data_IF_905477210997
#
_entry.id   IF_905477210997
#
_cell.length_a   1.000
_cell.length_b   1.000
_cell.length_c   1.000
_cell.angle_alpha   90.00
_cell.angle_beta   90.00
_cell.angle_gamma   90.00
#
_symmetry.space_group_name_H-M   'P 1'
#
loop_
_entity.id
_entity.type
_entity.pdbx_description
1 polymer ?
#
# COMPACT_ATOMS: atom_id res chain seq x y z
N UNK A 1 -0.07 11.29 31.38
CA UNK A 1 1.13 11.26 30.43
C UNK A 1 0.74 12.02 29.29
N UNK A 2 0.49 13.26 29.16
CA UNK A 2 0.47 14.75 27.86
C UNK A 2 1.50 15.44 27.98
N UNK A 3 2.91 15.04 27.63
CA UNK A 3 3.87 16.19 27.71
C UNK A 3 4.24 16.99 26.73
N UNK A 4 3.47 16.64 25.75
CA UNK A 4 3.68 16.63 24.22
C UNK A 4 2.74 17.05 23.38
N UNK A 5 1.93 18.07 22.38
CA UNK A 5 1.00 17.70 21.82
C UNK A 5 0.74 16.52 20.67
N UNK A 6 -0.57 16.57 20.13
CA UNK A 6 -0.63 15.22 19.08
C UNK A 6 -0.33 15.70 17.47
N UNK A 7 -0.34 16.77 17.45
CA UNK A 7 0.20 17.46 16.12
C UNK A 7 1.72 17.32 16.06
N UNK A 8 2.83 17.72 17.67
CA UNK A 8 3.98 16.99 17.52
C UNK A 8 4.12 15.59 17.55
N UNK A 9 3.50 14.82 18.10
CA UNK A 9 3.43 13.50 18.13
C UNK A 9 3.28 12.88 16.77
N UNK A 10 2.59 13.40 15.25
CA UNK A 10 1.69 12.80 14.89
C UNK A 10 3.22 13.10 13.43
N UNK A 11 4.04 14.64 13.62
CA UNK A 11 5.12 15.01 13.10
C UNK A 11 6.48 14.39 12.91
N UNK A 12 6.15 13.61 14.87
CA UNK A 12 7.93 13.00 15.35
C UNK A 12 7.43 11.56 14.26
N UNK A 13 5.83 11.07 14.20
CA UNK A 13 5.75 9.58 13.20
C UNK A 13 5.90 9.87 12.24
N UNK A 14 5.95 10.87 11.45
CA UNK A 14 5.75 11.37 10.24
C UNK A 14 7.49 11.37 9.71
N UNK A 15 7.86 12.29 10.44
CA UNK A 15 9.77 12.32 10.19
C UNK A 15 10.48 10.92 10.36
N UNK A 16 10.51 10.40 11.01
CA UNK A 16 10.92 8.93 11.85
C UNK A 16 9.80 8.30 10.92
N UNK A 17 8.63 7.85 9.89
CA UNK A 17 8.73 6.84 9.19
C UNK A 17 8.97 7.34 7.94
N UNK A 18 9.39 8.68 7.50
CA UNK A 18 10.29 8.79 5.85
C UNK A 18 11.52 8.28 6.38
N UNK A 19 12.42 8.19 7.67
CA UNK A 19 13.77 8.02 7.91
C UNK A 19 13.84 6.16 7.64
N UNK A 20 12.97 5.62 8.32
CA UNK A 20 12.51 4.11 7.95
C UNK A 20 12.38 3.96 6.88
N UNK A 21 11.40 4.41 5.77
CA UNK A 21 11.33 4.03 4.78
C UNK A 21 12.41 4.29 3.50
N UNK A 22 13.31 5.65 3.73
CA UNK A 22 14.39 5.63 2.73
C UNK A 22 15.46 4.13 3.27
N UNK A 23 15.90 4.24 4.39
CA UNK A 23 16.98 2.78 4.98
C UNK A 23 16.17 1.70 4.51
N UNK A 24 14.71 1.39 4.22
CA UNK A 24 14.87 0.26 3.89
C UNK A 24 14.37 0.27 2.18
N UNK A 25 14.14 1.14 1.53
CA UNK A 25 14.77 1.03 0.02
C UNK A 25 15.58 0.99 -0.14
N UNK A 26 16.50 1.64 0.19
CA UNK A 26 18.30 1.43 0.27
C UNK A 26 18.94 0.41 -0.57
N UNK A 27 18.74 -0.56 0.39
CA UNK A 27 18.85 -1.46 0.16
C UNK A 27 18.93 -3.05 -0.59
N UNK A 28 17.97 -2.69 -1.64
CA UNK A 28 17.17 -3.48 -2.54
C UNK A 28 18.11 -3.80 -3.54
N UNK A 29 18.01 -5.19 -3.92
CA UNK A 29 18.33 -5.60 -5.17
C UNK A 29 17.81 -5.14 -6.35
N UNK A 30 19.42 -5.15 -7.35
CA UNK A 30 18.86 -3.69 -8.53
C UNK A 30 17.76 -5.00 -9.30
N UNK A 31 17.73 -6.29 -9.17
CA UNK A 31 16.77 -7.30 -9.96
C UNK A 31 15.12 -6.98 -9.18
N UNK A 32 15.13 -6.49 -8.18
CA UNK A 32 13.75 -6.00 -7.46
C UNK A 32 12.92 -4.56 -7.60
N UNK A 33 13.84 -3.79 -8.16
CA UNK A 33 13.12 -2.48 -8.18
C UNK A 33 12.01 -2.36 -9.27
N UNK A 34 11.52 -3.10 -10.21
CA UNK A 34 10.36 -3.33 -10.88
C UNK A 34 8.88 -3.74 -9.82
N UNK A 35 9.51 -4.71 -9.12
CA UNK A 35 8.78 -5.30 -8.21
C UNK A 35 8.44 -4.41 -7.00
N UNK A 36 9.35 -4.16 -6.54
CA UNK A 36 9.28 -2.54 -5.54
C UNK A 36 8.47 -1.95 -5.73
N UNK A 37 8.17 -1.08 -6.90
CA UNK A 37 7.59 -0.35 -7.01
C UNK A 37 6.00 -0.91 -7.27
N UNK A 38 5.82 -1.96 -7.73
CA UNK A 38 4.49 -2.82 -7.86
C UNK A 38 4.00 -2.73 -6.25
N UNK A 39 5.15 -3.39 -5.27
CA UNK A 39 3.96 -3.79 -4.03
C UNK A 39 3.90 -1.86 -3.79
N UNK A 40 5.06 -0.83 -3.82
CA UNK A 40 4.84 0.20 -3.62
C UNK A 40 3.17 0.97 -3.90
N UNK A 41 3.12 0.71 -4.99
CA UNK A 41 2.07 1.06 -5.47
C UNK A 41 0.34 0.13 -5.12
N UNK A 42 1.00 -1.11 -4.39
CA UNK A 42 -0.22 -2.09 -3.75
C UNK A 42 -0.37 -1.30 -1.84
N UNK A 43 0.81 -0.73 -1.64
CA UNK A 43 0.47 -0.32 -0.13
C UNK A 43 -0.14 1.46 -0.37
N UNK A 44 0.31 1.92 -1.28
CA UNK A 44 -0.23 3.49 -1.19
C UNK A 44 -1.80 3.16 -1.62
N UNK A 45 -2.52 1.69 -1.58
CA UNK A 45 -3.69 1.88 -1.75
C UNK A 45 -4.19 1.79 -0.20
N UNK A 46 -3.89 1.96 0.89
CA UNK A 46 -4.19 2.33 2.18
C UNK A 46 -5.10 3.72 2.44
N UNK A 47 -5.40 4.56 1.27
CA UNK A 47 -6.25 5.64 1.10
C UNK A 47 -7.87 5.04 1.18
N UNK A 48 -7.79 3.44 0.71
CA UNK A 48 -8.64 2.92 1.53
C UNK A 48 -9.57 3.69 2.65
N UNK A 49 -8.86 3.45 3.87
CA UNK A 49 -8.96 3.97 5.09
C UNK A 49 -10.12 5.18 5.32
N UNK A 50 -9.13 5.99 4.45
CA UNK A 50 -9.74 7.81 4.18
C UNK A 50 -10.83 7.36 3.47
N UNK A 51 -11.31 6.74 2.16
CA UNK A 51 -12.42 6.58 1.38
C UNK A 51 -13.64 5.94 2.15
N UNK A 52 -13.12 4.52 3.14
CA UNK A 52 -14.13 4.37 4.10
C UNK A 52 -14.57 5.45 5.34
N UNK A 53 -13.80 6.12 5.45
CA UNK A 53 -14.44 7.40 6.65
C UNK A 53 -15.56 8.21 6.20
N UNK A 54 -14.76 8.36 4.78
CA UNK A 54 -15.28 9.45 3.98
C UNK A 54 -16.99 9.27 3.33
N UNK A 55 -17.29 7.79 2.94
CA UNK A 55 -18.39 7.29 2.36
C UNK A 55 -19.10 7.60 3.96
N UNK A 56 -19.15 6.30 5.03
CA UNK A 56 -19.69 6.29 6.30
C UNK A 56 -20.04 7.62 6.65
N UNK A 57 -18.81 8.96 7.06
CA UNK A 57 -18.95 9.83 8.06
C UNK A 57 -19.41 11.13 7.36
N UNK A 58 -19.63 11.35 6.34
CA UNK A 58 -20.36 12.48 5.08
C UNK A 58 -22.28 12.46 4.80
N UNK A 59 -22.91 13.34 5.81
CA UNK A 59 -24.10 13.79 5.73
C UNK A 59 -24.62 13.76 4.27
N UNK A 60 -23.44 14.97 3.36
CA UNK A 60 -23.92 15.37 2.41
C UNK A 60 -24.54 14.25 1.37
N UNK A 61 -25.48 14.42 0.51
CA UNK A 61 -25.86 13.46 -0.43
C UNK A 61 -24.30 13.30 -1.52
N UNK A 62 -23.73 14.63 -2.06
CA UNK A 62 -22.74 14.65 -3.38
C UNK A 62 -21.20 14.11 -2.17
N UNK A 63 -21.24 14.20 -1.23
CA UNK A 63 -20.06 13.73 -0.70
C UNK A 63 -20.19 12.12 0.04
N UNK A 64 -21.36 11.97 0.17
CA UNK A 64 -21.26 10.40 0.41
C UNK A 64 -21.13 9.64 -0.85
N UNK A 65 -21.74 10.12 -2.58
CA UNK A 65 -21.62 9.28 -3.78
C UNK A 65 -20.30 9.79 -4.13
N UNK A 66 -19.41 10.51 -3.49
CA UNK A 66 -18.13 10.56 -4.19
C UNK A 66 -17.12 9.79 -2.77
N UNK A 67 -17.82 9.52 -1.75
CA UNK A 67 -17.11 8.55 -0.51
C UNK A 67 -17.63 7.53 -0.83
N UNK A 68 -18.38 6.29 -1.50
CA UNK A 68 -18.44 5.11 -2.29
C UNK A 68 -17.65 5.32 -3.79
N UNK A 69 -17.35 6.09 -4.43
CA UNK A 69 -17.29 6.35 -5.99
C UNK A 69 -15.21 6.01 -5.42
N UNK A 70 -14.91 6.79 -4.64
CA UNK A 70 -13.57 6.77 -3.72
C UNK A 70 -13.40 5.34 -3.45
N UNK A 71 -13.92 4.79 -2.26
CA UNK A 71 -14.01 2.90 -2.26
C UNK A 71 -13.96 2.67 -3.31
N UNK A 72 -14.83 2.62 -4.36
CA UNK A 72 -14.63 1.58 -5.79
C UNK A 72 -13.24 2.23 -5.96
N UNK A 73 -12.81 3.13 -6.41
CA UNK A 73 -11.64 2.97 -7.35
C UNK A 73 -10.32 2.78 -6.23
N UNK A 74 -10.02 3.19 -4.91
CA UNK A 74 -9.49 2.86 -3.67
C UNK A 74 -9.29 1.17 -3.97
N UNK A 75 -10.46 0.18 -4.07
CA UNK A 75 -10.37 -1.20 -4.20
C UNK A 75 -9.94 -1.79 -5.35
N UNK A 76 -10.26 -0.91 -6.37
CA UNK A 76 -9.58 -1.74 -7.53
C UNK A 76 -7.63 -1.38 -7.63
N UNK A 77 -7.48 -0.51 -6.72
CA UNK A 77 -5.81 -0.14 -6.57
C UNK A 77 -5.33 -1.20 -5.33
N UNK A 78 -6.16 -1.67 -4.43
CA UNK A 78 -5.62 -2.22 -3.58
C UNK A 78 -5.56 -3.98 -4.58
N UNK A 79 -6.54 -4.51 -4.84
CA UNK A 79 -6.81 -5.59 -5.64
C UNK A 79 -5.60 -6.11 -6.75
N UNK A 80 -5.73 -4.97 -7.91
CA UNK A 80 -4.81 -4.77 -8.81
C UNK A 80 -3.41 -4.74 -8.23
N UNK A 81 -3.15 -3.95 -7.42
CA UNK A 81 -1.64 -3.60 -6.86
C UNK A 81 -0.79 -5.30 -6.02
N UNK A 82 -1.62 -5.68 -5.19
CA UNK A 82 -1.27 -6.92 -5.28
C UNK A 82 -1.27 -8.29 -6.16
N UNK A 83 -2.29 -8.23 -7.04
CA UNK A 83 -2.39 -9.79 -7.63
C UNK A 83 -1.38 -9.18 -8.70
N UNK A 84 -1.18 -8.27 -9.13
CA UNK A 84 0.43 -7.69 -10.14
C UNK A 84 1.55 -7.97 -9.52
N UNK A 85 1.67 -7.36 -8.42
CA UNK A 85 3.27 -7.60 -7.54
C UNK A 85 3.11 -9.20 -7.29
N UNK A 86 2.45 -10.06 -6.79
CA UNK A 86 2.02 -11.68 -6.90
C UNK A 86 3.06 -12.11 -8.09
N UNK A 87 2.28 -11.71 -9.03
CA UNK A 87 2.61 -12.14 -10.74
C UNK A 87 3.99 -11.76 -10.45
N UNK A 88 4.76 -10.76 -10.31
CA UNK A 88 6.17 -10.47 -10.73
C UNK A 88 7.34 -11.06 -9.31
N UNK A 89 6.51 -11.67 -8.17
CA UNK A 89 7.63 -12.13 -7.29
C UNK A 89 7.24 -13.55 -7.44
N UNK A 90 6.25 -14.47 -8.15
CA UNK A 90 6.48 -15.90 -8.50
C UNK A 90 7.48 -15.95 -9.80
N UNK A 91 7.45 -14.76 -10.73
CA UNK A 91 8.67 -15.16 -11.93
C UNK A 91 9.94 -15.21 -11.07
N UNK A 92 10.09 -15.20 -9.76
CA UNK A 92 11.40 -14.63 -9.63
C UNK A 92 11.80 -16.53 -8.31
N UNK A 93 10.41 -17.11 -8.34
CA UNK A 93 10.45 -18.50 -7.78
C UNK A 93 11.13 -19.38 -8.64
N UNK A 94 12.14 -20.27 -8.28
CA UNK A 94 12.86 -21.33 -9.01
C UNK A 94 11.74 -22.28 -9.24
N UNK A 95 11.23 -22.48 -10.60
CA UNK A 95 10.47 -23.68 -10.85
C UNK A 95 10.88 -24.97 -10.52
N UNK A 96 9.87 -25.76 -9.59
CA UNK A 96 10.92 -26.62 -9.18
C UNK A 96 10.44 -27.93 -10.40
N UNK A 97 11.76 -28.53 -10.78
CA UNK A 97 11.97 -29.38 -11.69
C UNK A 97 10.46 -30.42 -11.81
N UNK A 98 9.94 -30.13 -12.47
CA UNK A 98 8.90 -31.56 -12.90
C UNK A 98 9.61 -32.84 -12.56
N UNK A 99 9.18 -33.35 -11.47
CA UNK A 99 9.40 -34.85 -11.51
C UNK A 99 9.04 -35.64 -12.98
N UNK A 100 10.37 -36.04 -13.50
CA UNK A 100 10.54 -36.73 -14.99
C UNK A 100 9.74 -37.57 -14.20
N UNK A 101 8.18 -38.25 -14.87
CA UNK A 101 7.70 -39.60 -14.59
C UNK A 101 8.82 -40.74 -15.28
N UNK A 102 9.20 -41.25 -14.24
CA UNK A 102 10.36 -42.58 -15.29
C UNK A 102 8.52 -43.33 -15.48
#
# INVERSE_FOLDING_TARGET
MELISPTITNLIIFVLAIYVGYHVVWTVTPALHTPLMAVTNAVSAIVIVGAMLAAALTETGLGKTMGVLAVALAAVNVFGGFLVTRRMLEMFKKKTPAKKAE
#
